data_IF_018085126378
#
_entry.id   IF_018085126378
#
_cell.length_a   1.000
_cell.length_b   1.000
_cell.length_c   1.000
_cell.angle_alpha   90.00
_cell.angle_beta   90.00
_cell.angle_gamma   90.00
#
_symmetry.space_group_name_H-M   'P 1'
#
loop_
_entity.id
_entity.type
_entity.pdbx_description
1 polymer ?
#
# COMPACT_ATOMS: atom_id res chain seq x y z
N UNK A 1 -0.32 20.81 13.09
CA UNK A 1 0.47 19.92 14.36
C UNK A 1 0.29 18.38 13.57
N UNK A 2 0.65 17.41 14.66
CA UNK A 2 0.90 15.93 14.36
C UNK A 2 -0.29 15.49 13.26
N UNK A 3 0.20 14.65 12.56
CA UNK A 3 -0.49 13.88 11.49
C UNK A 3 -1.63 12.94 12.54
N UNK A 4 -0.85 12.24 13.59
CA UNK A 4 -1.81 11.12 14.55
C UNK A 4 -2.90 12.38 14.97
N UNK A 5 -2.81 13.42 15.74
CA UNK A 5 -4.07 14.45 16.07
C UNK A 5 -4.52 14.92 15.45
N UNK A 6 -4.02 15.33 13.98
CA UNK A 6 -5.06 16.13 13.45
C UNK A 6 -6.18 14.77 12.61
N UNK A 7 -5.32 13.42 12.75
CA UNK A 7 -6.46 12.58 11.87
C UNK A 7 -7.76 12.26 12.85
N UNK A 8 -7.62 12.56 14.32
CA UNK A 8 -8.94 12.87 14.92
C UNK A 8 -9.74 14.25 14.84
N UNK A 9 -10.37 14.31 13.68
CA UNK A 9 -10.92 15.60 13.14
C UNK A 9 -12.12 16.25 13.83
N UNK A 10 -12.90 15.19 14.17
CA UNK A 10 -14.32 15.58 14.54
C UNK A 10 -15.42 16.12 13.49
N UNK A 11 -14.84 16.17 12.04
CA UNK A 11 -15.50 17.27 10.94
C UNK A 11 -14.99 18.62 11.43
N UNK A 12 -13.84 19.01 12.13
CA UNK A 12 -13.61 20.18 11.68
C UNK A 12 -12.72 20.43 10.57
N UNK A 13 -13.43 21.80 9.99
CA UNK A 13 -13.15 21.79 8.47
C UNK A 13 -11.54 21.68 8.28
N UNK A 14 -10.89 22.81 9.11
CA UNK A 14 -9.71 22.95 9.54
C UNK A 14 -8.71 22.10 9.60
N UNK A 15 -8.90 21.16 10.49
CA UNK A 15 -8.18 19.68 10.58
C UNK A 15 -8.60 18.86 9.47
N UNK A 16 -9.79 18.73 8.59
CA UNK A 16 -10.09 18.55 7.73
C UNK A 16 -8.87 18.94 6.48
N UNK A 17 -8.79 20.10 5.88
CA UNK A 17 -7.83 20.42 5.55
C UNK A 17 -6.27 20.10 5.42
N UNK A 18 -6.29 20.33 6.69
CA UNK A 18 -4.47 19.87 6.91
C UNK A 18 -4.48 18.32 7.30
N UNK A 19 -5.21 17.56 7.50
CA UNK A 19 -5.42 16.08 7.22
C UNK A 19 -5.29 15.58 5.17
N UNK A 20 -5.85 16.27 4.64
CA UNK A 20 -6.13 16.13 3.43
C UNK A 20 -4.86 16.68 2.46
N UNK A 21 -4.07 17.59 3.11
CA UNK A 21 -2.29 17.94 2.47
C UNK A 21 -1.34 17.61 3.28
N UNK A 22 -1.73 16.42 4.47
CA UNK A 22 -1.11 15.46 5.07
C UNK A 22 -1.01 14.56 4.18
N UNK A 23 -1.82 13.92 4.23
CA UNK A 23 -2.23 12.86 3.05
C UNK A 23 -1.66 13.04 1.69
N UNK A 24 -2.04 13.84 1.00
CA UNK A 24 -1.61 14.71 -0.63
C UNK A 24 0.08 14.63 -0.71
N UNK A 25 0.72 15.37 0.20
CA UNK A 25 2.09 14.83 0.56
C UNK A 25 2.76 13.97 0.69
N UNK A 26 2.19 12.61 1.14
CA UNK A 26 2.12 11.29 1.62
C UNK A 26 2.18 10.63 0.38
N UNK A 27 1.35 10.99 -0.78
CA UNK A 27 1.03 10.67 -1.84
C UNK A 27 2.05 10.74 -2.94
N UNK A 28 2.42 12.42 -2.09
CA UNK A 28 3.65 12.69 -3.70
C UNK A 28 4.84 12.40 -3.40
N UNK A 29 5.40 11.74 -1.43
CA UNK A 29 6.65 11.24 -1.30
C UNK A 29 6.57 9.90 -1.82
N UNK A 30 5.51 9.15 -2.03
CA UNK A 30 5.27 7.27 -3.02
C UNK A 30 5.81 7.84 -4.36
N UNK A 31 5.20 9.06 -4.94
CA UNK A 31 5.38 9.28 -6.75
C UNK A 31 6.54 9.82 -6.61
N UNK A 32 7.47 10.08 -5.94
CA UNK A 32 8.78 10.77 -5.63
C UNK A 32 9.55 9.43 -5.83
N UNK A 33 9.11 8.61 -4.64
CA UNK A 33 10.04 7.25 -4.27
C UNK A 33 10.21 6.34 -5.57
N UNK A 34 9.00 6.27 -6.08
CA UNK A 34 8.91 5.06 -7.66
C UNK A 34 9.11 5.53 -8.17
N UNK A 35 9.65 6.93 -9.08
CA UNK A 35 9.89 7.98 -9.63
C UNK A 35 11.47 7.14 -9.64
N UNK A 36 12.20 7.70 -8.50
CA UNK A 36 13.84 7.66 -8.24
C UNK A 36 13.66 6.09 -8.48
N UNK A 37 13.35 5.23 -7.75
CA UNK A 37 13.45 3.81 -7.96
C UNK A 37 13.49 3.19 -9.83
N UNK A 38 12.42 3.83 -10.64
CA UNK A 38 12.59 3.76 -11.70
C UNK A 38 13.55 4.43 -12.88
N UNK A 39 13.96 4.89 -11.95
CA UNK A 39 15.41 6.06 -12.35
C UNK A 39 16.61 5.58 -12.49
N UNK A 40 16.97 4.76 -11.43
CA UNK A 40 17.84 3.49 -10.90
C UNK A 40 18.51 2.19 -12.17
N UNK A 41 19.24 2.29 -13.04
CA UNK A 41 19.42 1.10 -13.42
C UNK A 41 19.71 0.24 -12.53
N UNK A 42 19.13 -1.49 -12.84
CA UNK A 42 20.01 -2.53 -11.87
C UNK A 42 19.84 -3.28 -12.61
N UNK A 43 21.30 -4.07 -13.62
CA UNK A 43 21.33 -4.62 -14.14
C UNK A 43 20.60 -4.16 -15.99
N UNK A 44 19.97 -5.32 -16.04
CA UNK A 44 18.95 -4.74 -17.71
C UNK A 44 17.58 -4.33 -17.33
N UNK A 45 17.47 -3.88 -15.77
CA UNK A 45 16.22 -3.33 -16.07
C UNK A 45 16.37 -2.27 -14.65
N UNK A 46 15.33 -1.32 -14.22
CA UNK A 46 15.27 -0.73 -13.20
C UNK A 46 15.62 -1.30 -11.60
N UNK A 47 15.78 -0.44 -10.50
CA UNK A 47 14.99 -0.70 -9.26
C UNK A 47 13.56 -1.44 -8.97
N UNK A 48 12.65 -0.13 -9.48
CA UNK A 48 11.58 -0.56 -9.28
C UNK A 48 11.11 -1.99 -10.00
N UNK A 49 11.34 -2.01 -11.04
CA UNK A 49 11.02 -3.16 -11.51
C UNK A 49 11.37 -4.36 -10.74
N UNK A 50 12.73 -4.19 -10.12
CA UNK A 50 12.74 -5.79 -9.53
C UNK A 50 12.41 -5.56 -7.82
N UNK A 51 11.63 -4.58 -7.43
CA UNK A 51 11.04 -4.44 -6.20
C UNK A 51 9.71 -4.48 -6.17
N UNK A 52 9.27 -4.51 -4.79
CA UNK A 52 7.65 -4.61 -4.30
C UNK A 52 7.78 -3.74 -3.39
N UNK A 53 7.07 -2.42 -3.58
CA UNK A 53 6.10 -0.96 -2.92
C UNK A 53 4.97 -1.17 -2.14
N UNK A 54 4.52 -1.60 -1.16
CA UNK A 54 3.56 -1.68 -0.42
C UNK A 54 2.80 -0.23 0.49
N UNK A 55 2.33 0.55 -0.46
CA UNK A 55 1.73 1.88 0.01
C UNK A 55 0.03 1.54 0.68
N UNK A 56 -0.09 2.39 1.74
CA UNK A 56 -1.32 2.42 2.42
C UNK A 56 -1.26 2.53 3.54
N UNK A 57 -2.57 2.02 4.31
CA UNK A 57 -2.83 2.91 6.00
C UNK A 57 -2.70 1.69 6.86
N UNK A 58 -3.13 1.67 8.07
CA UNK A 58 -3.52 1.02 9.35
C UNK A 58 -5.30 0.89 9.65
N UNK A 59 -5.71 1.91 8.90
CA UNK A 59 -7.07 2.03 8.68
C UNK A 59 -7.69 2.85 8.03
N UNK A 60 -8.79 2.95 7.40
CA UNK A 60 -9.18 3.62 6.57
C UNK A 60 -9.04 5.21 6.79
N UNK A 61 -10.28 4.98 7.78
CA UNK A 61 -10.38 6.69 8.60
C UNK A 61 -9.73 6.77 9.85
N UNK A 62 -8.83 7.71 10.07
CA UNK A 62 -8.12 7.98 11.25
C UNK A 62 -9.37 8.48 12.65
N UNK A 63 -10.53 9.24 12.23
CA UNK A 63 -11.44 9.70 12.96
C UNK A 63 -11.94 8.71 13.50
N UNK A 64 -12.76 7.80 12.44
CA UNK A 64 -13.62 6.51 12.71
C UNK A 64 -12.75 5.41 13.16
N UNK A 65 -11.91 5.33 13.35
CA UNK A 65 -10.77 4.22 13.79
C UNK A 65 -11.45 3.15 12.42
N UNK A 66 -11.93 3.56 11.29
CA UNK A 66 -12.23 2.53 10.50
C UNK A 66 -11.47 1.27 9.90
N UNK A 67 -11.36 0.45 10.45
CA UNK A 67 -10.67 -1.05 10.13
C UNK A 67 -10.67 -1.91 8.90
N UNK A 68 -11.82 -1.54 7.93
CA UNK A 68 -12.69 -2.00 7.19
C UNK A 68 -12.09 -1.42 5.98
N UNK A 69 -12.04 -1.92 4.55
CA UNK A 69 -11.98 -1.46 3.34
C UNK A 69 -10.91 -0.35 2.79
N UNK A 70 -9.58 -0.84 3.66
CA UNK A 70 -8.02 -0.25 3.59
C UNK A 70 -7.99 -0.04 1.81
N UNK A 71 -8.17 1.25 1.69
CA UNK A 71 -7.44 1.22 0.22
C UNK A 71 -5.51 1.26 0.27
N UNK A 72 -4.86 0.27 -0.99
CA UNK A 72 -3.89 0.13 -0.53
C UNK A 72 -3.25 0.04 -2.32
N UNK A 73 -2.02 0.64 -2.15
CA UNK A 73 -1.24 0.53 -3.72
C UNK A 73 -0.28 -0.50 -3.56
N UNK A 74 0.04 -1.36 -4.39
CA UNK A 74 1.29 -2.07 -4.61
C UNK A 74 1.76 -1.93 -5.60
N UNK A 75 3.00 -1.11 -6.29
CA UNK A 75 3.95 -1.10 -7.07
C UNK A 75 4.94 -1.27 -7.14
N UNK A 76 5.86 -1.62 -8.35
CA UNK A 76 6.55 -2.63 -8.37
C UNK A 76 6.91 -3.42 -9.53
N UNK A 77 7.73 -4.36 -10.20
CA UNK A 77 7.45 -5.20 -11.15
C UNK A 77 7.39 -6.62 -10.33
N UNK A 78 8.19 -6.96 -9.18
CA UNK A 78 8.59 -8.21 -8.73
C UNK A 78 9.22 -8.78 -9.78
N UNK A 79 10.38 -8.61 -10.11
CA UNK A 79 10.82 -9.12 -11.60
C UNK A 79 10.22 -10.12 -12.50
N UNK A 80 9.15 -8.99 -12.71
CA UNK A 80 7.81 -9.61 -13.94
C UNK A 80 6.71 -10.60 -13.03
N UNK A 81 6.86 -10.55 -11.76
CA UNK A 81 5.94 -11.51 -11.01
C UNK A 81 5.01 -10.74 -10.96
N UNK A 82 4.71 -9.31 -11.19
CA UNK A 82 3.28 -8.50 -10.92
C UNK A 82 2.93 -7.68 -11.98
N UNK A 83 1.34 -8.00 -12.43
CA UNK A 83 1.07 -7.68 -13.67
C UNK A 83 0.46 -6.16 -12.61
N UNK A 84 1.13 -4.97 -13.14
CA UNK A 84 0.39 -3.85 -12.59
C UNK A 84 -0.77 -2.78 -13.66
N UNK A 85 -0.95 -2.10 -13.32
CA UNK A 85 -1.87 -1.47 -14.06
C UNK A 85 -3.24 -1.30 -14.05
N UNK A 86 -3.60 -2.05 -13.26
CA UNK A 86 -5.06 -3.00 -12.41
C UNK A 86 -5.81 -2.44 -11.24
N UNK A 87 -6.56 -2.04 -10.93
CA UNK A 87 -7.57 -2.04 -9.61
C UNK A 87 -8.40 -3.32 -8.97
N UNK A 88 -7.69 -3.98 -8.06
CA UNK A 88 -8.44 -5.01 -7.74
C UNK A 88 -8.81 -4.68 -6.62
N UNK A 89 -10.70 -5.16 -6.89
CA UNK A 89 -11.36 -5.13 -5.46
C UNK A 89 -11.53 -6.55 -4.86
N UNK A 90 -11.06 -6.63 -3.86
CA UNK A 90 -10.99 -7.76 -2.89
C UNK A 90 -12.24 -8.31 -2.74
N UNK A 91 -12.39 -9.33 -1.90
CA UNK A 91 -13.82 -10.33 -1.88
C UNK A 91 -14.31 -9.37 -0.30
N UNK A 92 -15.53 -9.84 -0.03
CA UNK A 92 -16.10 -9.10 0.97
C UNK A 92 -15.45 -9.98 2.17
N UNK A 93 -14.33 -9.52 3.39
CA UNK A 93 -13.99 -9.35 4.16
C UNK A 93 -12.35 -10.38 4.04
N UNK A 94 -11.93 -9.95 2.75
CA UNK A 94 -10.31 -10.26 2.16
C UNK A 94 -9.26 -9.81 3.15
N UNK A 95 -8.99 -10.71 3.99
CA UNK A 95 -7.82 -10.15 5.20
C UNK A 95 -6.81 -9.16 4.27
N UNK A 96 -6.56 -8.19 4.50
CA UNK A 96 -5.63 -6.90 4.14
C UNK A 96 -4.28 -8.22 3.99
N UNK A 97 -4.01 -8.73 5.04
CA UNK A 97 -2.89 -10.14 5.51
C UNK A 97 -3.18 -11.13 3.75
N UNK A 98 -3.57 -10.73 3.27
CA UNK A 98 -3.47 -11.63 1.74
C UNK A 98 -2.28 -11.19 0.60
N UNK A 99 -2.43 -9.54 0.55
CA UNK A 99 -1.65 -9.28 -0.22
C UNK A 99 -0.20 -9.39 0.37
N UNK A 100 0.09 -9.46 2.00
CA UNK A 100 1.63 -10.37 2.74
C UNK A 100 1.90 -11.29 2.32
N UNK A 101 0.95 -12.34 1.79
CA UNK A 101 0.94 -13.66 1.44
C UNK A 101 1.08 -13.51 -0.01
N UNK A 102 0.86 -12.74 -0.56
CA UNK A 102 1.15 -12.69 -1.99
C UNK A 102 2.67 -12.29 -2.47
N UNK A 103 3.36 -11.26 -1.80
CA UNK A 103 4.34 -10.74 -1.69
C UNK A 103 5.40 -11.71 -1.13
N UNK A 104 5.29 -12.52 0.08
CA UNK A 104 6.06 -13.47 0.34
C UNK A 104 6.54 -14.44 -0.36
N UNK A 105 5.38 -14.96 -1.49
CA UNK A 105 5.42 -16.04 -2.51
C UNK A 105 6.46 -15.37 -3.22
N UNK A 106 6.11 -14.04 -4.21
CA UNK A 106 7.23 -13.66 -4.87
C UNK A 106 9.11 -13.26 -4.21
N UNK A 107 8.73 -13.17 -3.09
CA UNK A 107 10.15 -13.58 -2.30
C UNK A 107 10.35 -14.58 -2.26
N UNK A 108 10.00 -15.87 -2.43
CA UNK A 108 10.36 -17.10 -2.28
C UNK A 108 10.23 -17.58 -1.11
N UNK A 109 9.57 -16.26 -0.09
CA UNK A 109 9.53 -16.82 1.60
C UNK A 109 8.67 -18.31 1.90
N UNK A 110 9.73 -19.31 2.49
CA UNK A 110 8.20 -20.75 2.91
C UNK A 110 7.22 -20.45 3.73
N UNK A 111 6.91 -19.26 4.75
CA UNK A 111 5.61 -19.31 5.20
C UNK A 111 4.51 -18.70 4.67
N UNK A 112 3.24 -20.04 5.21
CA UNK A 112 2.34 -19.66 4.24
C UNK A 112 1.08 -19.13 4.99
N UNK A 113 1.20 -18.38 6.03
CA UNK A 113 0.40 -17.28 6.66
C UNK A 113 0.73 -16.50 7.63
N UNK A 114 0.28 -15.40 7.24
CA UNK A 114 0.60 -14.25 8.38
C UNK A 114 -0.49 -13.52 8.53
N UNK A 115 -0.67 -13.17 10.05
CA UNK A 115 -1.93 -12.85 10.96
C UNK A 115 -3.11 -13.63 10.93
N UNK A 116 -3.88 -13.22 10.32
CA UNK A 116 -5.48 -14.37 9.78
C UNK A 116 -5.18 -14.82 7.97
N UNK A 117 -4.25 -14.32 7.57
CA UNK A 117 -4.14 -15.09 5.87
C UNK A 117 -3.59 -15.76 5.76
N UNK A 118 -3.96 -16.90 4.96
CA UNK A 118 -3.06 -18.08 4.46
C UNK A 118 -2.54 -18.55 2.86
N UNK A 119 -3.37 -17.38 2.43
CA UNK A 119 -4.06 -17.90 1.19
C UNK A 119 -3.32 -15.67 0.28
N UNK A 120 -2.92 -15.98 -0.74
CA UNK A 120 -2.73 -14.71 -1.54
C UNK A 120 -4.17 -14.06 -2.13
N UNK A 121 -4.30 -12.38 -2.01
CA UNK A 121 -5.13 -11.51 -2.72
C UNK A 121 -5.73 -12.18 -4.35
N UNK A 122 -6.81 -12.82 -4.40
CA UNK A 122 -7.29 -13.22 -6.09
C UNK A 122 -6.78 -12.20 -7.12
N UNK A 123 -6.16 -13.03 -8.02
CA UNK A 123 -5.61 -11.95 -9.21
C UNK A 123 -4.42 -10.64 -9.04
N UNK A 124 -4.10 -11.06 -7.83
CA UNK A 124 -2.83 -10.22 -7.58
C UNK A 124 -1.51 -11.03 -8.72
#
# INVERSE_FOLDING_TARGET
GGHHSISHHKGDEKQLDQYQRINTWHSAQLAYLLQKMKSLPEGNSTVLDNSMVLFGSGIRDGNAHATRDIPVVLAGGANGQLKTGRHLKADDNAPLASVYVGMMKRMGVSAKKIGNADSELRGL
#
